data_IF_546498581087
#
_entry.id   IF_546498581087
#
_cell.length_a   1.000
_cell.length_b   1.000
_cell.length_c   1.000
_cell.angle_alpha   90.00
_cell.angle_beta   90.00
_cell.angle_gamma   90.00
#
_symmetry.space_group_name_H-M   'P 1'
#
loop_
_entity.id
_entity.type
_entity.pdbx_description
1 polymer ?
#
# COMPACT_ATOMS: atom_id res chain seq x y z
N UNK A 1 -14.18 0.66 -24.66
CA UNK A 1 -13.28 1.34 -25.83
C UNK A 1 -12.14 0.68 -25.33
N UNK A 2 -10.78 1.19 -26.52
CA UNK A 2 -9.68 0.73 -26.24
C UNK A 2 -8.74 2.00 -25.36
N UNK A 3 -7.84 2.03 -24.98
CA UNK A 3 -7.18 3.14 -24.50
C UNK A 3 -6.39 4.19 -25.55
N UNK A 4 -6.27 3.26 -26.59
CA UNK A 4 -6.03 4.59 -28.16
C UNK A 4 -7.13 5.32 -28.40
N UNK A 5 -8.38 4.66 -27.95
CA UNK A 5 -9.98 5.47 -28.45
C UNK A 5 -10.40 6.66 -27.39
N UNK A 6 -9.65 6.94 -26.49
CA UNK A 6 -9.79 7.60 -25.46
C UNK A 6 -8.35 8.76 -25.31
N UNK A 7 -7.51 8.47 -25.52
CA UNK A 7 -5.88 8.87 -25.45
C UNK A 7 -5.03 9.00 -26.25
N UNK A 8 -4.51 10.10 -26.41
CA UNK A 8 -2.96 9.76 -27.94
C UNK A 8 -2.08 8.75 -26.87
N UNK A 9 -1.90 7.89 -27.35
CA UNK A 9 -0.61 7.13 -26.74
C UNK A 9 0.42 7.04 -27.08
N UNK A 10 1.69 7.78 -26.70
CA UNK A 10 2.82 7.87 -27.09
C UNK A 10 3.68 7.29 -26.55
N UNK A 11 4.92 6.70 -27.01
CA UNK A 11 6.22 6.55 -25.82
C UNK A 11 7.08 7.81 -25.46
N UNK A 12 7.18 7.93 -24.77
CA UNK A 12 8.21 9.13 -23.67
C UNK A 12 9.58 9.47 -24.20
N UNK A 13 9.98 10.45 -23.37
CA UNK A 13 11.53 10.73 -24.67
C UNK A 13 12.23 10.27 -24.27
N UNK A 14 12.15 8.96 -23.44
CA UNK A 14 13.06 7.61 -22.83
C UNK A 14 15.04 8.54 -23.01
N UNK A 15 15.19 9.17 -21.66
CA UNK A 15 15.78 9.27 -21.29
C UNK A 15 16.63 8.90 -19.98
N UNK A 16 18.10 8.44 -20.13
CA UNK A 16 18.93 7.74 -19.34
C UNK A 16 18.99 8.65 -17.95
N UNK A 17 18.28 8.32 -16.39
CA UNK A 17 18.75 9.14 -15.17
C UNK A 17 20.43 9.46 -15.15
N UNK A 18 21.00 8.41 -14.91
CA UNK A 18 22.38 8.98 -14.96
C UNK A 18 23.17 9.83 -15.57
N UNK A 19 22.70 10.60 -16.96
CA UNK A 19 23.03 11.50 -18.06
C UNK A 19 22.41 12.75 -17.82
N UNK A 20 21.30 12.79 -16.97
CA UNK A 20 20.64 13.76 -16.20
C UNK A 20 21.20 14.25 -15.07
N UNK A 21 21.60 15.80 -14.88
CA UNK A 21 21.84 16.86 -13.66
C UNK A 21 20.62 16.56 -13.10
N UNK A 22 20.81 15.46 -11.55
CA UNK A 22 20.11 15.82 -10.49
C UNK A 22 19.94 17.19 -9.87
N UNK A 23 18.99 17.70 -9.16
CA UNK A 23 18.45 18.90 -8.66
C UNK A 23 17.90 18.48 -7.80
N UNK A 24 17.59 19.45 -6.17
CA UNK A 24 16.83 19.50 -5.10
C UNK A 24 15.18 19.58 -5.23
N UNK A 25 14.49 19.19 -4.59
CA UNK A 25 12.93 19.78 -4.83
C UNK A 25 12.81 20.93 -4.63
N UNK A 26 13.53 22.03 -3.88
CA UNK A 26 13.28 23.59 -3.85
C UNK A 26 14.04 24.27 -4.94
N UNK A 27 14.25 23.69 -6.13
CA UNK A 27 14.53 24.21 -7.11
C UNK A 27 13.53 24.51 -8.40
N UNK A 28 12.80 25.73 -8.18
CA UNK A 28 12.10 26.12 -9.27
C UNK A 28 12.17 25.59 -10.69
N UNK A 29 13.27 25.76 -11.23
CA UNK A 29 13.47 25.46 -12.63
C UNK A 29 13.93 23.41 -12.49
N UNK A 30 13.56 23.13 -11.37
CA UNK A 30 13.95 21.52 -11.36
C UNK A 30 12.36 20.98 -12.25
N UNK A 31 13.21 19.74 -13.05
CA UNK A 31 11.80 18.82 -13.80
C UNK A 31 11.65 17.44 -13.03
N UNK A 32 10.55 16.99 -13.10
CA UNK A 32 10.21 15.84 -12.16
C UNK A 32 10.76 14.80 -13.53
N UNK A 33 11.44 13.39 -12.54
CA UNK A 33 12.13 12.16 -13.78
C UNK A 33 10.86 11.42 -13.37
N UNK A 34 10.28 11.25 -14.26
CA UNK A 34 9.33 9.63 -14.48
C UNK A 34 9.97 8.85 -14.76
N UNK A 35 9.92 7.05 -14.58
CA UNK A 35 10.38 5.92 -14.37
C UNK A 35 8.81 4.62 -14.35
N UNK A 36 9.96 3.93 -14.64
CA UNK A 36 8.81 2.54 -14.44
C UNK A 36 8.60 1.79 -13.32
N UNK A 37 8.53 2.64 -12.41
CA UNK A 37 8.29 2.30 -11.13
C UNK A 37 6.76 2.53 -10.67
N UNK A 38 6.53 1.60 -9.42
CA UNK A 38 5.12 1.48 -8.93
C UNK A 38 4.87 2.95 -7.51
N UNK A 39 6.03 3.52 -7.33
CA UNK A 39 5.78 4.00 -6.27
C UNK A 39 6.50 5.33 -6.38
N UNK A 40 5.81 6.71 -5.54
CA UNK A 40 5.68 7.93 -5.69
C UNK A 40 5.60 8.15 -6.96
N UNK A 41 4.66 7.95 -7.11
CA UNK A 41 3.65 8.96 -8.37
C UNK A 41 4.79 8.07 -10.12
N UNK A 42 5.86 7.56 -10.10
CA UNK A 42 6.41 6.69 -11.04
C UNK A 42 7.85 7.59 -10.71
N UNK A 43 7.79 8.96 -9.98
CA UNK A 43 8.80 10.41 -10.02
C UNK A 43 9.61 9.27 -9.01
N UNK A 44 10.90 9.39 -9.46
CA UNK A 44 12.43 8.42 -8.88
C UNK A 44 13.62 9.99 -8.53
N UNK A 45 13.39 11.14 -9.12
CA UNK A 45 14.30 12.07 -9.46
C UNK A 45 13.79 13.55 -9.57
N UNK A 46 14.55 14.36 -9.10
CA UNK A 46 14.17 15.54 -9.87
C UNK A 46 15.39 16.19 -10.94
N UNK A 47 15.26 16.48 -11.84
CA UNK A 47 16.51 16.81 -12.90
C UNK A 47 16.37 18.50 -13.31
N UNK A 48 17.82 18.64 -13.34
CA UNK A 48 17.58 20.55 -14.46
C UNK A 48 17.26 20.16 -15.60
N UNK A 49 16.47 21.25 -16.37
CA UNK A 49 16.73 21.22 -17.42
C UNK A 49 17.66 21.38 -18.57
N UNK A 50 17.22 20.03 -19.16
CA UNK A 50 17.59 19.52 -20.71
C UNK A 50 17.78 20.65 -22.29
N UNK A 51 18.97 20.71 -22.00
CA UNK A 51 18.73 21.57 -23.48
C UNK A 51 18.57 21.03 -24.74
N UNK A 52 17.65 21.54 -25.63
CA UNK A 52 16.67 20.93 -26.70
C UNK A 52 16.11 19.83 -26.25
N UNK A 53 15.75 19.84 -24.72
CA UNK A 53 14.20 18.81 -24.73
C UNK A 53 13.18 19.32 -23.75
N UNK A 54 12.48 19.71 -24.45
CA UNK A 54 10.90 19.86 -24.04
C UNK A 54 10.45 18.90 -23.10
N UNK A 55 10.09 19.30 -21.32
CA UNK A 55 9.59 18.44 -20.60
C UNK A 55 8.07 18.07 -21.53
N UNK A 56 7.27 16.65 -20.79
CA UNK A 56 6.32 16.05 -21.47
C UNK A 56 5.48 17.55 -20.04
N UNK A 57 4.20 18.22 -20.52
CA UNK A 57 2.88 18.57 -19.57
C UNK A 57 2.31 17.87 -18.38
N UNK A 58 2.16 18.75 -17.76
CA UNK A 58 1.51 18.35 -16.29
C UNK A 58 0.27 18.23 -16.72
N UNK A 59 -0.32 17.09 -15.75
CA UNK A 59 -2.14 17.16 -16.33
C UNK A 59 -2.21 15.68 -17.40
N UNK A 60 -1.26 15.36 -17.78
CA UNK A 60 -0.97 14.11 -18.77
C UNK A 60 -1.19 12.66 -17.46
N UNK A 61 -1.21 11.68 -18.33
CA UNK A 61 -0.89 10.34 -17.35
C UNK A 61 0.14 9.88 -18.11
N UNK A 62 0.98 9.27 -16.70
CA UNK A 62 2.21 7.98 -17.59
C UNK A 62 1.73 6.58 -17.45
N UNK A 63 1.85 5.52 -17.71
CA UNK A 63 2.03 4.06 -17.58
C UNK A 63 3.46 3.82 -18.02
N UNK A 64 3.74 2.54 -17.13
CA UNK A 64 4.78 1.82 -17.15
C UNK A 64 4.55 0.22 -17.87
N UNK A 65 5.22 0.15 -19.43
CA UNK A 65 5.06 -0.75 -20.69
C UNK A 65 5.74 -1.53 -20.23
N UNK A 66 6.87 -1.62 -19.43
CA UNK A 66 7.84 -2.75 -18.27
C UNK A 66 8.31 -2.27 -17.07
N UNK A 67 8.92 -3.06 -16.38
CA UNK A 67 8.94 -3.28 -14.80
C UNK A 67 7.82 -3.02 -14.16
N UNK A 68 7.63 -2.10 -13.59
CA UNK A 68 5.71 -2.10 -12.76
C UNK A 68 5.00 -2.03 -13.84
N UNK A 69 4.79 -2.96 -14.22
CA UNK A 69 3.85 -2.84 -15.60
C UNK A 69 2.61 -2.71 -15.79
N UNK A 70 1.58 -1.26 -16.57
CA UNK A 70 0.46 -0.87 -15.88
C UNK A 70 0.21 0.03 -14.88
N UNK A 71 1.66 0.83 -14.15
CA UNK A 71 1.75 1.15 -13.02
C UNK A 71 1.36 2.58 -13.98
N UNK A 72 0.19 3.69 -13.76
CA UNK A 72 -0.40 4.25 -14.46
C UNK A 72 -0.47 5.56 -13.00
N UNK A 73 -0.31 6.62 -13.82
CA UNK A 73 -0.59 8.00 -12.73
C UNK A 73 -0.74 9.41 -13.19
N UNK A 74 -1.46 10.20 -13.29
CA UNK A 74 -1.71 11.43 -13.08
C UNK A 74 -0.34 12.47 -12.85
N UNK A 75 0.60 13.01 -13.80
CA UNK A 75 1.78 13.82 -13.23
C UNK A 75 0.64 15.34 -13.31
N UNK A 76 1.07 15.37 -11.73
CA UNK A 76 1.02 17.09 -11.52
C UNK A 76 1.82 18.11 -11.96
N UNK A 77 2.78 18.23 -12.22
CA UNK A 77 4.13 18.56 -12.65
C UNK A 77 4.59 18.41 -14.22
N UNK A 78 5.32 19.50 -14.93
CA UNK A 78 6.17 19.14 -16.38
C UNK A 78 6.90 17.82 -15.48
N UNK A 79 7.15 16.84 -16.90
CA UNK A 79 8.66 15.83 -16.88
C UNK A 79 9.09 15.10 -17.79
N UNK A 80 10.54 14.72 -17.35
CA UNK A 80 11.27 14.14 -18.36
C UNK A 80 10.82 12.44 -18.54
N UNK A 81 11.00 11.55 -18.98
CA UNK A 81 10.32 10.21 -19.45
C UNK A 81 11.82 9.63 -19.05
N UNK A 82 11.94 8.14 -18.38
CA UNK A 82 12.98 7.32 -18.67
C UNK A 82 12.25 6.05 -19.67
N UNK A 83 12.99 4.99 -19.49
CA UNK A 83 12.58 4.03 -20.68
C UNK A 83 11.17 2.72 -20.16
N UNK A 84 11.07 3.15 -21.40
CA UNK A 84 9.49 1.95 -21.61
C UNK A 84 8.33 2.76 -20.30
N UNK A 85 8.25 3.94 -20.73
CA UNK A 85 7.12 4.74 -20.17
C UNK A 85 6.56 5.69 -21.56
N UNK A 86 4.97 5.78 -21.32
CA UNK A 86 4.34 5.79 -21.94
C UNK A 86 3.46 6.97 -21.68
N UNK A 87 3.31 7.93 -22.41
CA UNK A 87 2.49 9.53 -22.17
C UNK A 87 1.11 9.40 -22.83
N UNK A 88 0.15 9.59 -21.63
CA UNK A 88 -1.46 9.45 -21.93
C UNK A 88 -2.10 10.76 -22.02
N UNK A 89 -2.15 11.44 -23.36
CA UNK A 89 -2.92 13.01 -23.06
C UNK A 89 -4.36 12.45 -23.65
N UNK A 90 -5.44 12.59 -22.86
CA UNK A 90 -6.62 12.65 -23.17
C UNK A 90 -7.39 13.48 -24.49
N UNK A 91 -8.05 13.01 -25.43
CA UNK A 91 -8.42 13.86 -26.77
C UNK A 91 -9.71 14.56 -26.49
N UNK A 92 -10.45 14.31 -25.40
CA UNK A 92 -11.38 15.18 -24.64
C UNK A 92 -10.71 15.58 -23.16
N UNK A 93 -11.29 16.98 -22.79
CA UNK A 93 -11.28 17.36 -21.28
C UNK A 93 -11.41 16.19 -20.70
N UNK A 94 -10.81 15.92 -19.67
CA UNK A 94 -10.77 14.92 -18.83
C UNK A 94 -10.77 15.83 -17.00
N UNK A 95 -11.25 15.85 -15.91
CA UNK A 95 -11.50 16.01 -14.41
C UNK A 95 -10.15 15.32 -13.77
N UNK A 96 -9.65 15.63 -13.00
CA UNK A 96 -8.70 15.28 -12.38
C UNK A 96 -9.58 13.56 -11.51
N UNK A 97 -10.71 13.38 -11.23
CA UNK A 97 -11.43 12.53 -10.53
C UNK A 97 -11.36 11.36 -12.00
N UNK A 98 -12.09 11.86 -13.05
CA UNK A 98 -12.09 10.84 -14.26
C UNK A 98 -10.64 10.15 -14.53
N UNK A 99 -9.62 11.10 -14.44
CA UNK A 99 -8.41 10.61 -15.05
C UNK A 99 -7.70 9.61 -13.64
N UNK A 100 -7.95 10.03 -12.55
CA UNK A 100 -7.46 8.96 -11.41
C UNK A 100 -8.14 7.65 -11.95
N UNK A 101 -9.46 7.96 -12.11
CA UNK A 101 -10.35 6.39 -12.72
C UNK A 101 -9.55 6.12 -13.81
N UNK A 102 -9.26 6.32 -14.28
CA UNK A 102 -8.70 5.36 -16.03
C UNK A 102 -6.99 5.31 -15.59
N UNK A 103 -6.58 5.69 -14.54
CA UNK A 103 -5.38 5.37 -13.87
C UNK A 103 -5.93 3.98 -13.33
N UNK A 104 -6.52 3.98 -12.25
CA UNK A 104 -6.94 2.39 -11.83
C UNK A 104 -7.42 0.96 -12.95
N UNK A 105 -8.18 1.74 -13.63
CA UNK A 105 -8.69 1.14 -14.32
C UNK A 105 -7.49 0.11 -15.30
N UNK A 106 -6.61 0.96 -16.03
CA UNK A 106 -5.32 0.63 -16.52
C UNK A 106 -4.61 -0.20 -15.75
N UNK A 107 -4.25 0.00 -14.38
CA UNK A 107 -3.58 -0.86 -13.23
C UNK A 107 -4.49 -1.96 -13.02
N UNK A 108 -5.43 -2.13 -13.66
CA UNK A 108 -6.54 -3.54 -13.04
C UNK A 108 -6.33 -4.40 -13.95
N UNK A 109 -5.55 -4.10 -15.24
CA UNK A 109 -4.68 -4.83 -16.02
C UNK A 109 -3.36 -5.44 -15.72
N UNK A 110 -2.78 -4.87 -14.84
CA UNK A 110 -1.47 -5.31 -14.50
C UNK A 110 -1.54 -6.56 -14.33
N UNK A 111 -2.37 -7.70 -13.90
CA UNK A 111 -2.37 -9.18 -13.87
C UNK A 111 -1.95 -9.70 -15.16
N UNK A 112 -2.14 -9.35 -16.60
CA UNK A 112 -1.95 -9.50 -17.77
C UNK A 112 -0.85 -9.75 -18.34
N UNK A 113 0.22 -9.15 -17.64
CA UNK A 113 1.75 -9.04 -17.77
C UNK A 113 2.56 -9.54 -16.65
N UNK A 114 3.64 -9.50 -17.60
CA UNK A 114 4.84 -9.78 -16.48
C UNK A 114 6.52 -9.48 -16.89
N UNK A 115 7.26 -9.69 -15.88
CA UNK A 115 8.44 -9.59 -16.53
C UNK A 115 8.63 -9.66 -18.05
N UNK A 116 8.31 -11.24 -18.11
CA UNK A 116 8.85 -11.68 -19.82
C UNK A 116 7.79 -11.10 -20.93
N UNK A 117 6.47 -10.73 -20.68
CA UNK A 117 5.20 -10.38 -20.95
C UNK A 117 4.76 -8.39 -20.80
N UNK A 118 6.12 -7.48 -21.13
CA UNK A 118 5.61 -6.46 -21.01
C UNK A 118 4.50 -5.87 -22.11
N UNK A 119 3.47 -4.64 -21.86
CA UNK A 119 2.47 -4.15 -22.81
C UNK A 119 2.88 -3.28 -23.57
N UNK A 120 4.24 -3.13 -23.80
CA UNK A 120 4.73 -2.32 -25.11
C UNK A 120 4.28 -1.82 -26.31
N UNK A 121 3.77 -3.15 -26.49
CA UNK A 121 3.14 -3.10 -28.20
C UNK A 121 1.32 -3.92 -27.92
N UNK A 122 0.95 -3.99 -27.11
CA UNK A 122 -0.51 -4.31 -26.34
C UNK A 122 -0.56 -3.22 -25.56
N UNK A 123 -0.19 -1.62 -24.80
CA UNK A 123 -1.01 -1.04 -24.06
C UNK A 123 -1.98 -0.32 -24.81
N UNK A 124 -2.09 0.34 -25.96
CA UNK A 124 -2.97 0.79 -26.37
C UNK A 124 -4.24 0.10 -26.91
N UNK A 125 -4.07 -1.33 -26.93
CA UNK A 125 -5.55 -2.25 -26.77
C UNK A 125 -6.04 -2.52 -25.57
N UNK A 126 -5.73 -2.05 -24.51
CA UNK A 126 -6.14 -3.01 -23.65
C UNK A 126 -7.83 -1.82 -23.22
N UNK A 127 -8.25 -2.67 -22.98
CA UNK A 127 -10.12 -2.01 -22.74
C UNK A 127 -10.10 -1.66 -21.19
N UNK A 128 -10.99 0.16 -21.33
CA UNK A 128 -11.49 0.30 -20.39
C UNK A 128 -12.43 0.89 -20.56
N UNK A 129 -13.31 1.41 -19.77
CA UNK A 129 -14.91 2.10 -19.60
C UNK A 129 -15.07 3.04 -20.34
N UNK A 130 -16.20 3.07 -21.40
CA UNK A 130 -16.18 4.07 -22.61
C UNK A 130 -16.81 5.04 -21.69
N UNK A 131 -16.78 5.79 -20.25
CA UNK A 131 -17.42 6.64 -19.78
C UNK A 131 -16.79 6.24 -18.33
N UNK A 132 -16.56 7.22 -17.56
CA UNK A 132 -16.40 7.29 -15.96
C UNK A 132 -17.90 7.51 -15.22
N UNK A 133 -17.96 6.21 -14.36
CA UNK A 133 -19.75 6.21 -13.77
C UNK A 133 -19.48 7.86 -12.60
N UNK A 134 -20.88 8.25 -12.65
CA UNK A 134 -21.18 9.49 -12.24
C UNK A 134 -20.83 9.22 -10.66
N UNK A 135 -20.61 8.57 -10.06
CA UNK A 135 -19.91 8.89 -8.56
C UNK A 135 -18.46 9.15 -8.70
N UNK A 136 -17.52 9.15 -9.87
CA UNK A 136 -16.41 9.30 -9.92
C UNK A 136 -15.98 11.02 -9.92
N UNK A 137 -17.64 11.31 -10.69
CA UNK A 137 -17.48 13.25 -10.56
C UNK A 137 -18.05 13.50 -8.84
N UNK A 138 -18.57 12.73 -8.61
CA UNK A 138 -19.58 12.92 -7.07
C UNK A 138 -18.43 12.72 -5.76
N UNK A 139 -17.61 11.51 -6.24
CA UNK A 139 -16.60 11.51 -4.83
C UNK A 139 -15.19 12.66 -4.43
N UNK A 140 -15.10 13.20 -3.41
CA UNK A 140 -14.73 14.57 -3.15
C UNK A 140 -12.96 13.72 -3.25
N UNK A 141 -11.92 14.60 -3.82
CA UNK A 141 -10.45 14.28 -3.48
C UNK A 141 -10.35 15.38 -2.42
N UNK A 142 -10.16 14.67 -1.30
CA UNK A 142 -9.63 15.31 -0.07
C UNK A 142 -8.51 15.57 0.05
N UNK A 143 -8.34 17.35 -0.16
CA UNK A 143 -6.83 17.55 0.48
C UNK A 143 -6.14 16.75 1.34
N UNK A 144 -4.55 16.58 1.52
CA UNK A 144 -3.85 16.11 2.77
C UNK A 144 -3.94 16.94 3.77
N UNK A 145 -5.04 16.78 4.97
CA UNK A 145 -5.84 17.51 6.13
C UNK A 145 -4.38 17.73 7.32
N UNK A 146 -3.55 16.57 7.63
CA UNK A 146 -2.53 16.64 8.19
C UNK A 146 -1.33 17.90 7.33
N UNK A 147 -1.14 19.11 8.49
CA UNK A 147 0.46 19.49 8.08
C UNK A 147 1.33 18.55 7.85
N UNK A 148 1.84 18.45 7.36
CA UNK A 148 3.17 17.54 6.63
C UNK A 148 4.55 17.74 7.96
N UNK A 149 4.01 18.12 9.21
CA UNK A 149 4.67 18.20 10.31
C UNK A 149 4.81 16.20 10.64
N UNK A 150 5.72 15.40 9.71
CA UNK A 150 5.75 13.92 10.51
C UNK A 150 5.90 14.35 12.42
N UNK A 151 5.63 13.75 13.20
CA UNK A 151 6.02 13.90 14.38
C UNK A 151 7.50 13.11 14.76
N UNK A 152 8.28 13.81 15.02
CA UNK A 152 9.40 13.31 15.38
C UNK A 152 8.91 11.96 16.48
N UNK A 153 10.17 11.08 15.69
CA UNK A 153 9.95 9.41 16.33
C UNK A 153 10.77 9.88 17.68
N UNK A 154 10.62 9.30 18.72
CA UNK A 154 10.74 9.75 19.87
C UNK A 154 12.24 9.24 20.22
N UNK A 155 13.44 10.18 20.30
CA UNK A 155 14.79 9.57 20.40
C UNK A 155 14.81 8.17 20.88
N UNK A 156 15.88 7.95 20.51
CA UNK A 156 16.00 6.19 20.84
C UNK A 156 16.29 6.00 22.02
N UNK A 157 16.81 7.33 23.63
CA UNK A 157 16.27 7.15 24.64
C UNK A 157 15.15 6.15 25.13
N UNK A 158 13.87 7.03 24.56
CA UNK A 158 12.10 6.57 24.71
C UNK A 158 12.26 5.35 24.34
N UNK A 159 12.63 4.62 23.68
CA UNK A 159 12.24 3.25 23.61
C UNK A 159 12.84 1.90 23.96
N UNK A 160 11.83 0.78 24.02
CA UNK A 160 12.02 -0.02 25.23
C UNK A 160 11.64 -1.41 24.59
N UNK A 161 12.61 -2.40 25.51
CA UNK A 161 11.95 -3.97 24.68
C UNK A 161 10.47 -4.45 25.54
N UNK A 162 9.85 -4.89 24.72
CA UNK A 162 8.30 -5.44 25.25
C UNK A 162 7.76 -6.70 24.74
N UNK A 163 8.28 -7.51 25.41
CA UNK A 163 7.94 -9.13 24.73
C UNK A 163 6.33 -8.78 24.48
N UNK A 164 5.74 -9.83 23.19
CA UNK A 164 4.54 -9.51 22.99
C UNK A 164 3.51 -10.64 23.38
N UNK A 165 4.06 -11.46 24.70
CA UNK A 165 3.58 -12.37 25.39
C UNK A 165 3.15 -11.59 26.28
N UNK A 166 3.81 -10.33 26.78
CA UNK A 166 3.37 -9.17 28.10
C UNK A 166 2.38 -8.31 27.63
N UNK A 167 2.26 -8.14 26.46
CA UNK A 167 1.14 -7.35 25.64
C UNK A 167 -0.17 -7.71 25.11
N UNK A 168 0.21 -9.08 24.82
CA UNK A 168 -0.89 -9.65 23.90
C UNK A 168 -1.76 -11.08 24.21
N UNK A 169 -2.96 -11.09 24.90
CA UNK A 169 -3.64 -12.68 24.52
C UNK A 169 -3.68 -13.07 23.08
N UNK A 170 -3.11 -14.40 23.00
CA UNK A 170 -2.78 -14.77 22.18
C UNK A 170 -3.93 -15.43 21.71
N UNK A 171 -4.52 -16.00 20.31
CA UNK A 171 -5.63 -17.26 20.01
C UNK A 171 -4.97 -17.30 18.68
N UNK A 172 -5.28 -18.75 18.86
CA UNK A 172 -4.35 -19.53 17.38
C UNK A 172 -6.23 -19.40 16.10
N UNK A 173 -6.24 -19.19 15.54
CA UNK A 173 -6.76 -19.38 13.97
C UNK A 173 -7.11 -21.33 14.12
N UNK A 174 -8.41 -21.02 13.66
CA UNK A 174 -9.10 -22.94 13.32
C UNK A 174 -8.66 -22.96 11.86
N UNK A 175 -8.52 -24.24 11.86
CA UNK A 175 -8.86 -25.31 10.05
C UNK A 175 -10.29 -25.51 9.41
N UNK A 176 -10.15 -24.74 8.77
CA UNK A 176 -11.07 -24.99 7.60
C UNK A 176 -10.84 -25.80 5.92
N UNK A 177 -11.39 -26.79 5.96
CA UNK A 177 -11.11 -27.24 4.64
C UNK A 177 -11.73 -26.50 3.54
N UNK A 178 -11.01 -26.58 2.59
CA UNK A 178 -12.11 -26.11 0.92
C UNK A 178 -13.51 -26.38 0.52
N UNK A 179 -13.25 -27.61 1.21
CA UNK A 179 -14.55 -28.53 1.04
C UNK A 179 -15.25 -27.67 2.11
N UNK A 180 -15.25 -27.63 2.82
CA UNK A 180 -16.06 -27.02 4.22
C UNK A 180 -16.79 -25.77 4.30
N UNK A 181 -15.98 -24.99 3.46
CA UNK A 181 -16.15 -23.55 2.94
C UNK A 181 -17.46 -23.47 2.24
N UNK A 182 -18.49 -22.79 2.80
CA UNK A 182 -19.78 -22.17 1.83
C UNK A 182 -19.33 -20.43 1.95
N UNK A 183 -19.87 -19.71 0.38
CA UNK A 183 -19.53 -18.61 0.09
C UNK A 183 -21.00 -17.88 0.96
N UNK A 184 -20.31 -16.70 1.84
CA UNK A 184 -20.93 -16.07 2.83
C UNK A 184 -20.55 -14.58 3.44
N UNK A 185 -20.81 -14.03 4.20
CA UNK A 185 -20.31 -12.84 4.44
C UNK A 185 -19.14 -12.52 5.08
N UNK A 186 -18.86 -13.42 5.78
CA UNK A 186 -17.39 -13.38 7.21
C UNK A 186 -16.54 -13.15 6.57
N UNK A 187 -15.77 -12.66 6.51
CA UNK A 187 -14.03 -12.29 6.53
C UNK A 187 -13.22 -13.78 6.66
N UNK A 188 -12.70 -14.18 5.82
CA UNK A 188 -11.82 -15.49 5.65
C UNK A 188 -10.31 -15.10 5.87
N UNK A 189 -9.90 -14.85 7.28
CA UNK A 189 -8.32 -14.56 7.01
C UNK A 189 -7.24 -15.93 6.40
N UNK A 190 -6.59 -15.40 5.53
CA UNK A 190 -5.35 -16.69 5.52
C UNK A 190 -3.94 -16.15 5.31
N UNK A 191 -3.38 -16.93 5.49
CA UNK A 191 -1.87 -16.39 5.68
C UNK A 191 -1.17 -16.05 4.49
N UNK A 192 -1.80 -15.18 4.17
CA UNK A 192 -1.54 -14.15 2.46
C UNK A 192 -0.90 -12.62 2.88
N UNK A 193 -0.17 -12.03 2.10
CA UNK A 193 0.09 -11.05 2.45
C UNK A 193 -0.48 -9.68 1.66
N UNK A 194 -1.35 -9.86 1.05
CA UNK A 194 -2.93 -8.94 0.20
C UNK A 194 -4.10 -8.68 1.52
N UNK A 195 -4.69 -7.96 0.88
CA UNK A 195 -6.01 -7.71 0.78
C UNK A 195 -6.29 -7.45 2.69
N UNK A 196 -5.51 -7.43 3.77
CA UNK A 196 -5.85 -7.27 4.98
C UNK A 196 -5.83 -8.67 5.86
N UNK A 197 -5.34 -9.76 4.81
CA UNK A 197 -5.22 -10.86 5.15
C UNK A 197 -6.27 -11.56 4.60
N UNK A 198 -7.57 -11.06 4.12
CA UNK A 198 -9.16 -11.38 3.69
C UNK A 198 -8.69 -12.18 2.48
N UNK A 199 -8.49 -13.65 2.35
CA UNK A 199 -8.40 -14.59 0.98
C UNK A 199 -9.88 -14.76 0.67
N UNK A 200 -11.40 -14.73 1.26
CA UNK A 200 -12.52 -14.75 0.70
C UNK A 200 -13.45 -14.44 1.90
N UNK A 201 -15.02 -14.62 1.52
CA UNK A 201 -15.87 -14.62 2.28
C UNK A 201 -17.01 -15.75 2.26
N UNK A 202 -16.85 -16.37 3.48
CA UNK A 202 -17.48 -17.50 4.27
C UNK A 202 -19.17 -17.19 5.04
N UNK A 203 -19.15 -18.18 4.73
CA UNK A 203 -20.35 -18.50 6.22
C UNK A 203 -20.27 -19.27 7.27
N UNK A 204 -20.28 -18.97 8.27
CA UNK A 204 -19.79 -19.18 9.48
C UNK A 204 -20.85 -19.21 10.62
N UNK A 205 -21.05 -20.10 11.59
CA UNK A 205 -21.62 -19.99 12.85
C UNK A 205 -21.42 -19.21 13.92
N UNK A 206 -22.28 -18.22 14.30
CA UNK A 206 -21.98 -16.47 14.71
C UNK A 206 -21.05 -17.08 16.21
N UNK A 207 -21.43 -17.91 16.52
CA UNK A 207 -20.71 -18.66 18.11
C UNK A 207 -18.96 -18.73 17.63
N UNK A 208 -18.96 -18.90 16.22
CA UNK A 208 -17.49 -18.90 15.98
C UNK A 208 -16.69 -18.33 15.28
N UNK A 209 -17.49 -16.85 14.94
CA UNK A 209 -16.48 -15.63 14.84
C UNK A 209 -15.74 -15.25 15.61
N UNK A 210 -14.49 -14.87 15.48
CA UNK A 210 -13.17 -14.46 16.16
C UNK A 210 -13.91 -12.75 16.35
N UNK A 211 -13.72 -12.12 17.27
CA UNK A 211 -14.07 -10.90 17.43
C UNK A 211 -13.29 -9.90 16.94
N UNK A 212 -13.17 -8.72 16.76
CA UNK A 212 -12.83 -7.39 15.97
C UNK A 212 -11.60 -6.87 17.29
N UNK A 213 -11.16 -5.40 16.66
CA UNK A 213 -10.47 -4.65 17.28
C UNK A 213 -9.22 -5.77 17.79
N UNK A 214 -8.25 -6.36 16.95
CA UNK A 214 -7.15 -7.43 17.15
C UNK A 214 -5.92 -7.02 15.84
N UNK A 215 -4.84 -7.72 16.57
CA UNK A 215 -3.96 -7.95 15.18
C UNK A 215 -4.32 -9.40 14.64
N UNK A 216 -3.94 -9.68 13.73
CA UNK A 216 -3.50 -10.87 13.08
C UNK A 216 -2.43 -11.17 12.65
N UNK A 217 -1.34 -12.20 12.73
CA UNK A 217 -0.49 -12.42 12.73
C UNK A 217 0.13 -14.09 11.63
N UNK A 218 0.27 -13.76 10.88
CA UNK A 218 0.73 -14.80 9.76
C UNK A 218 1.97 -15.96 10.43
N UNK A 219 1.55 -17.13 10.95
CA UNK A 219 3.09 -18.05 11.81
C UNK A 219 3.49 -18.80 10.58
N UNK A 220 2.80 -18.72 9.33
CA UNK A 220 2.81 -20.11 8.04
C UNK A 220 2.99 -19.43 6.62
N UNK A 221 3.15 -19.57 5.50
CA UNK A 221 2.21 -19.06 4.61
C UNK A 221 3.33 -17.56 4.43
N UNK A 222 2.43 -16.82 4.31
CA UNK A 222 3.40 -14.73 4.25
C UNK A 222 3.68 -14.71 5.62
N UNK A 223 4.89 -15.73 6.46
CA UNK A 223 5.15 -15.57 7.78
C UNK A 223 5.64 -14.32 8.24
N UNK A 224 5.10 -13.64 9.32
CA UNK A 224 5.46 -12.25 9.51
C UNK A 224 4.48 -10.77 9.19
N UNK A 225 3.60 -11.87 8.22
CA UNK A 225 2.64 -10.48 7.77
C UNK A 225 1.60 -10.06 9.03
N UNK A 226 1.39 -9.50 9.30
CA UNK A 226 0.19 -9.06 10.49
C UNK A 226 -0.05 -7.77 9.91
N UNK A 227 -1.94 -7.94 10.58
CA UNK A 227 -2.98 -6.59 10.01
C UNK A 227 -3.71 -6.42 11.06
N UNK A 228 -4.31 -4.96 11.54
CA UNK A 228 -5.26 -4.82 12.16
C UNK A 228 -6.93 -5.07 11.43
N UNK A 229 -7.52 -5.37 12.30
CA UNK A 229 -8.73 -6.30 12.10
C UNK A 229 -9.93 -5.88 12.86
N UNK A 230 -10.55 -4.67 11.99
CA UNK A 230 -11.87 -3.72 12.16
C UNK A 230 -13.30 -4.34 12.25
N UNK A 231 -13.14 -5.51 11.82
CA UNK A 231 -14.55 -6.37 11.91
C UNK A 231 -14.17 -7.86 11.59
N UNK A 232 -15.27 -8.57 12.55
CA UNK A 232 -15.03 -10.27 12.69
C UNK A 232 -14.96 -10.62 11.73
N UNK A 233 -14.44 -11.46 12.02
CA UNK A 233 -14.39 -11.94 10.91
C UNK A 233 -13.70 -14.53 11.21
N UNK A 234 -13.44 -15.02 10.85
CA UNK A 234 -12.53 -16.43 10.98
C UNK A 234 -11.33 -16.29 10.81
N UNK A 235 -10.63 -16.83 11.36
CA UNK A 235 -8.77 -17.16 11.30
C UNK A 235 -8.48 -18.76 10.97
N UNK A 236 -8.32 -18.74 9.45
CA UNK A 236 -7.37 -20.32 9.35
C UNK A 236 -6.52 -20.42 10.82
N UNK A 237 -6.05 -21.69 10.55
CA UNK A 237 -5.26 -22.27 11.39
C UNK A 237 -3.48 -21.57 10.93
N UNK A 238 -3.21 -21.18 10.00
CA UNK A 238 -1.95 -20.52 9.69
C UNK A 238 -2.11 -19.19 10.32
N UNK A 239 -2.97 -18.40 11.35
CA UNK A 239 -3.02 -16.87 11.69
C UNK A 239 -3.26 -17.42 13.08
N UNK A 240 -2.25 -16.96 13.64
CA UNK A 240 -2.39 -15.97 15.07
C UNK A 240 -3.28 -14.87 15.09
N UNK A 241 -4.19 -14.86 16.10
CA UNK A 241 -4.96 -13.46 16.77
C UNK A 241 -4.37 -12.63 18.24
N UNK A 242 -4.02 -11.59 17.85
CA UNK A 242 -3.49 -11.08 19.15
C UNK A 242 -4.33 -9.70 19.50
N UNK A 243 -5.24 -10.25 20.55
CA UNK A 243 -5.96 -9.05 21.32
C UNK A 243 -5.13 -8.47 22.49
N UNK A 244 -5.43 -7.21 22.63
CA UNK A 244 -4.67 -6.27 23.94
C UNK A 244 -4.82 -6.94 25.27
N UNK A 245 -3.61 -7.08 25.94
CA UNK A 245 -3.82 -7.51 27.33
C UNK A 245 -3.41 -6.26 28.69
N UNK A 246 -4.33 -6.15 29.14
CA UNK A 246 -4.11 -4.93 30.11
C UNK A 246 -4.22 -3.43 29.40
N UNK A 247 -4.36 -3.32 28.05
CA UNK A 247 -4.37 -2.22 27.53
C UNK A 247 -5.61 -1.76 26.34
N UNK A 248 -5.33 -0.60 25.91
CA UNK A 248 -6.45 -0.34 25.23
C UNK A 248 -6.01 -0.14 23.78
N UNK A 249 -6.47 -1.55 22.62
CA UNK A 249 -5.86 -1.35 21.41
C UNK A 249 -7.12 -0.28 20.82
N UNK A 250 -6.48 0.30 19.41
CA UNK A 250 -7.24 1.19 18.48
C UNK A 250 -6.63 0.76 17.53
N UNK A 251 -7.49 1.25 16.10
CA UNK A 251 -6.80 1.38 14.82
C UNK A 251 -5.45 1.95 14.88
N UNK A 252 -5.18 3.03 15.62
CA UNK A 252 -3.86 3.97 15.35
C UNK A 252 -2.69 2.87 15.98
N UNK A 253 -2.86 2.77 17.28
CA UNK A 253 -1.84 2.17 17.83
C UNK A 253 -1.68 0.52 17.30
N UNK A 254 -2.45 0.23 16.81
CA UNK A 254 -2.67 -1.16 16.41
C UNK A 254 -1.78 -1.15 15.09
N UNK A 255 -1.91 -0.08 14.23
CA UNK A 255 -1.15 -0.13 12.92
C UNK A 255 0.41 0.57 13.15
N UNK A 256 0.57 1.19 14.23
CA UNK A 256 1.58 1.30 14.90
C UNK A 256 2.75 -0.07 15.01
N UNK A 257 1.75 -0.79 15.84
CA UNK A 257 2.62 -2.08 16.33
C UNK A 257 2.25 -3.10 15.12
N UNK A 258 1.74 -3.03 14.14
CA UNK A 258 1.95 -4.14 12.99
C UNK A 258 3.03 -3.70 12.07
N UNK A 259 3.40 -2.69 12.49
CA UNK A 259 4.66 -1.76 11.38
C UNK A 259 6.13 -2.10 12.13
N UNK A 260 5.67 -2.35 13.46
CA UNK A 260 7.19 -2.75 14.34
C UNK A 260 6.88 -4.41 13.98
N UNK A 261 5.88 -4.78 13.99
CA UNK A 261 5.62 -6.34 13.88
C UNK A 261 6.09 -7.09 12.71
N UNK A 262 6.06 -6.36 11.78
CA UNK A 262 6.11 -6.55 10.17
C UNK A 262 7.83 -6.31 10.17
N UNK A 263 8.12 -5.39 10.63
CA UNK A 263 9.79 -4.87 10.69
C UNK A 263 10.45 -6.29 11.19
N UNK A 264 10.51 -7.04 12.16
CA UNK A 264 11.02 -8.44 12.70
C UNK A 264 11.13 -9.47 11.73
N UNK A 265 9.79 -9.71 10.68
CA UNK A 265 9.81 -10.43 10.01
C UNK A 265 10.81 -11.56 9.25
N UNK A 266 11.95 -10.64 8.93
CA UNK A 266 13.04 -11.03 8.28
C UNK A 266 13.81 -11.90 9.27
N UNK A 267 13.38 -12.18 10.43
CA UNK A 267 13.80 -12.89 11.19
C UNK A 267 13.61 -14.71 10.85
N UNK A 268 11.99 -14.56 10.10
CA UNK A 268 11.48 -15.95 9.95
C UNK A 268 10.86 -15.87 8.82
N UNK A 269 10.78 -17.74 7.87
CA UNK A 269 10.93 -17.74 6.91
C UNK A 269 9.69 -18.82 6.53
N UNK A 270 9.89 -19.50 5.23
CA UNK A 270 8.68 -20.43 5.06
C UNK A 270 9.35 -21.80 6.15
N UNK A 271 10.60 -21.99 6.27
CA UNK A 271 11.85 -23.20 6.94
C UNK A 271 11.86 -22.54 8.31
N UNK A 272 11.73 -21.27 8.94
CA UNK A 272 12.25 -21.03 9.92
C UNK A 272 9.88 -20.17 10.86
N UNK A 273 9.54 -20.84 10.97
CA UNK A 273 8.15 -20.70 10.94
C UNK A 273 8.24 -19.80 12.53
N UNK A 274 7.64 -18.81 12.72
CA UNK A 274 7.02 -17.88 13.75
C UNK A 274 5.76 -18.44 14.69
N UNK A 275 6.54 -19.55 15.38
CA UNK A 275 5.25 -20.29 15.95
C UNK A 275 4.90 -19.53 16.75
N UNK A 276 3.90 -20.09 17.51
CA UNK A 276 2.79 -19.11 18.99
C UNK A 276 3.90 -19.23 19.66
N UNK A 277 4.85 -20.06 20.18
CA UNK A 277 6.04 -19.66 21.42
C UNK A 277 6.95 -19.31 21.03
N UNK A 278 7.68 -18.80 19.69
CA UNK A 278 8.34 -17.58 19.16
C UNK A 278 7.82 -16.52 19.30
N UNK A 279 6.55 -16.13 19.32
CA UNK A 279 6.00 -14.93 18.80
C UNK A 279 5.55 -14.52 20.37
N UNK A 280 5.25 -14.83 21.08
CA UNK A 280 4.99 -14.58 22.20
C UNK A 280 6.28 -14.30 23.10
N UNK A 281 7.72 -15.16 22.80
CA UNK A 281 8.76 -14.74 23.29
C UNK A 281 9.51 -13.56 22.18
N UNK A 282 8.94 -13.21 20.87
CA UNK A 282 9.72 -12.14 19.95
C UNK A 282 9.42 -11.21 21.32
N UNK A 283 10.31 -10.51 21.25
CA UNK A 283 11.04 -8.55 21.60
C UNK A 283 10.79 -7.34 20.80
N UNK A 284 9.18 -6.65 20.45
CA UNK A 284 9.30 -5.53 20.11
C UNK A 284 9.72 -4.33 20.53
N UNK A 285 10.60 -3.74 19.70
CA UNK A 285 10.68 -1.97 20.56
C UNK A 285 9.80 -1.24 20.26
N UNK A 286 9.40 -0.89 21.03
CA UNK A 286 8.26 0.35 21.33
C UNK A 286 8.77 1.78 21.73
N UNK A 287 7.98 2.75 21.62
CA UNK A 287 7.64 3.93 22.49
C UNK A 287 7.66 3.88 23.69
N UNK A 288 8.28 4.03 24.71
CA UNK A 288 8.05 4.29 26.27
C UNK A 288 7.58 5.29 27.12
N UNK A 289 6.60 5.02 27.67
CA UNK A 289 6.07 6.40 28.53
C UNK A 289 6.91 6.77 29.94
N UNK A 290 6.79 7.66 30.54
CA UNK A 290 7.37 8.00 31.94
C UNK A 290 7.34 6.63 32.86
N UNK A 291 6.22 5.85 32.67
CA UNK A 291 5.68 5.07 34.08
C UNK A 291 6.60 3.75 33.45
N UNK A 292 7.10 3.95 32.06
CA UNK A 292 7.92 2.40 31.79
C UNK A 292 7.36 1.69 30.81
N UNK A 293 6.18 2.00 30.71
CA UNK A 293 5.06 1.44 29.92
C UNK A 293 5.58 1.59 28.36
N UNK A 294 4.40 1.13 27.48
CA UNK A 294 4.52 1.08 25.84
C UNK A 294 3.52 2.62 25.95
N UNK A 295 4.06 3.09 24.89
CA UNK A 295 3.93 4.84 24.66
C UNK A 295 2.30 4.60 23.94
N UNK A 296 1.32 3.90 23.90
CA UNK A 296 0.60 4.04 23.40
C UNK A 296 -0.37 5.05 22.74
N UNK A 297 -0.54 6.46 23.34
CA UNK A 297 -1.02 7.68 23.41
C UNK A 297 0.27 8.09 22.05
N UNK A 298 1.18 8.01 22.45
CA UNK A 298 2.37 8.74 21.36
C UNK A 298 1.91 7.75 19.72
N UNK A 299 1.63 6.42 20.34
CA UNK A 299 1.74 5.59 19.00
C UNK A 299 0.49 6.07 18.04
N UNK A 300 -1.00 6.46 18.70
CA UNK A 300 -1.99 6.79 17.95
C UNK A 300 -1.71 8.50 17.02
N UNK A 301 -0.80 9.59 18.27
CA UNK A 301 -0.94 10.55 17.38
C UNK A 301 -0.18 10.60 16.71
N UNK A 302 0.86 9.86 16.48
CA UNK A 302 1.81 9.71 15.48
C UNK A 302 1.48 9.39 14.09
N UNK A 303 0.22 8.19 14.03
CA UNK A 303 -0.22 7.40 13.23
C UNK A 303 -1.49 8.25 12.17
N UNK A 304 -2.04 9.70 13.36
CA UNK A 304 -3.01 10.75 13.07
C UNK A 304 -2.32 11.67 12.40
N UNK A 305 -1.31 11.79 12.90
CA UNK A 305 -0.30 13.05 12.09
C UNK A 305 0.02 12.87 10.70
N UNK A 306 0.65 11.43 10.07
CA UNK A 306 1.05 11.11 8.99
C UNK A 306 -0.30 11.09 8.01
N UNK A 307 0.11 11.85 6.59
CA UNK A 307 -0.47 11.96 5.41
C UNK A 307 -1.71 10.96 5.12
N UNK A 308 -3.07 11.98 5.50
CA UNK A 308 -4.21 10.81 5.55
C UNK A 308 -4.77 9.96 6.96
N UNK A 309 -3.75 10.47 7.95
CA UNK A 309 -3.74 9.53 9.08
C UNK A 309 -5.00 9.52 9.80
N UNK A 310 -5.96 10.87 9.36
CA UNK A 310 -7.13 11.26 10.20
C UNK A 310 -8.83 10.54 9.06
N UNK A 311 -7.51 10.05 8.40
CA UNK A 311 -9.19 9.32 7.35
C UNK A 311 -8.98 7.61 7.46
N UNK A 312 -7.96 7.27 8.72
CA UNK A 312 -7.93 5.52 8.62
C UNK A 312 -9.22 4.91 9.72
#
# INVERSE_FOLDING_TARGET
>A
MKICDLFDVQYGINLELVNCQLTTADDPDGVNFVARTANNNGVVARVKRIDGKTPHPAGTLTCAGGGSVCSTFVQKEPFYSGRDLYVLTPYAPLTLNEKLYYCMCIQNNAYRYSYGRQANKTLKDIEVPDNAPEWVNCTPIAPITTQNIRPELPHQRRWAEYRMGDLFRFVKGRRLTKADMIDGNTNYLGAISENNGVRQHIQVDPGEISAPNCITVNYNGSVGEAFYQAEPFWASDDVNILYADGWVMNKYNALFIVTVIKANRYRFSYGRKWTLEKMKDTVLKLPQAEDGTPDFAYMEEYIKALPYGDRI
#
